data_IF_601580634453
#
_entry.id   IF_601580634453
#
_cell.length_a   1.000
_cell.length_b   1.000
_cell.length_c   1.000
_cell.angle_alpha   90.00
_cell.angle_beta   90.00
_cell.angle_gamma   90.00
#
_symmetry.space_group_name_H-M   'P 1'
#
loop_
_entity.id
_entity.type
_entity.pdbx_description
1 polymer ?
#
# COMPACT_ATOMS: atom_id res chain seq x y z
N UNK A 1 -3.21 -15.20 -21.88
CA UNK A 1 -2.88 -14.24 -21.80
C UNK A 1 -2.86 -14.09 -20.68
N UNK A 2 -2.56 -13.00 -19.65
CA UNK A 2 -1.92 -12.35 -18.68
C UNK A 2 -3.32 -11.56 -18.17
N UNK A 3 -3.34 -12.22 -17.37
CA UNK A 3 -4.85 -10.62 -16.60
C UNK A 3 -4.27 -10.57 -15.43
N UNK A 4 -3.31 -10.57 -14.76
CA UNK A 4 -2.22 -10.32 -14.26
C UNK A 4 -2.73 -8.65 -14.00
N UNK A 5 -3.25 -8.63 -12.07
CA UNK A 5 -3.37 -7.17 -11.75
C UNK A 5 -2.02 -6.36 -11.34
N UNK A 6 -2.04 -5.12 -11.87
CA UNK A 6 -1.13 -4.44 -11.98
C UNK A 6 -0.57 -5.10 -10.73
N UNK A 7 1.05 -4.53 -10.99
CA UNK A 7 1.46 -4.91 -9.51
C UNK A 7 2.01 -3.73 -8.42
N UNK A 8 1.48 -3.47 -7.55
CA UNK A 8 1.52 -2.76 -6.57
C UNK A 8 3.39 -2.80 -6.13
N UNK A 9 4.03 -2.36 -6.46
CA UNK A 9 5.49 -2.38 -6.19
C UNK A 9 6.16 -1.08 -6.35
N UNK A 10 6.41 -0.57 -4.78
CA UNK A 10 6.97 0.50 -4.53
C UNK A 10 8.30 0.72 -5.48
N UNK A 11 9.09 -0.29 -5.46
CA UNK A 11 10.28 0.11 -5.95
C UNK A 11 10.27 0.60 -7.44
N UNK A 12 9.21 0.68 -8.01
CA UNK A 12 9.09 0.78 -9.53
C UNK A 12 8.81 2.22 -9.43
N UNK A 13 8.92 3.24 -8.23
CA UNK A 13 8.99 4.43 -8.53
C UNK A 13 10.19 5.32 -8.16
N UNK A 14 9.99 6.17 -9.41
CA UNK A 14 11.18 6.95 -9.48
C UNK A 14 11.25 8.41 -9.67
N UNK A 15 9.89 8.62 -10.09
CA UNK A 15 9.86 10.50 -10.66
C UNK A 15 7.55 10.30 -9.60
N UNK A 16 7.06 11.87 -10.44
CA UNK A 16 6.13 12.58 -10.21
C UNK A 16 5.05 11.43 -10.84
N UNK A 17 5.42 11.03 -11.89
CA UNK A 17 4.62 10.18 -13.24
C UNK A 17 4.24 8.88 -12.69
N UNK A 18 5.23 8.21 -12.24
CA UNK A 18 5.62 6.63 -11.87
C UNK A 18 4.71 6.67 -9.99
N UNK A 19 4.91 7.81 -9.72
CA UNK A 19 4.24 7.84 -8.20
C UNK A 19 2.36 8.17 -8.61
N UNK A 20 2.10 8.90 -9.24
CA UNK A 20 0.86 8.96 -9.57
C UNK A 20 0.34 7.30 -10.12
N UNK A 21 1.19 6.86 -10.90
CA UNK A 21 0.47 5.48 -11.16
C UNK A 21 0.38 4.57 -10.05
N UNK A 22 1.72 4.61 -9.41
CA UNK A 22 1.83 3.75 -8.10
C UNK A 22 0.25 3.76 -6.82
N UNK A 23 -0.24 5.11 -7.16
CA UNK A 23 -1.29 5.38 -6.23
C UNK A 23 -2.54 5.09 -6.85
N UNK A 24 -3.00 5.08 -8.20
CA UNK A 24 -4.08 5.12 -8.91
C UNK A 24 -4.18 3.31 -8.28
N UNK A 25 -2.84 2.36 -8.96
CA UNK A 25 -2.59 1.06 -8.40
C UNK A 25 -3.08 0.81 -6.79
N UNK A 26 -2.37 1.50 -6.44
CA UNK A 26 -2.91 1.02 -5.06
C UNK A 26 -4.53 1.24 -4.43
N UNK A 27 -4.65 2.43 -4.56
CA UNK A 27 -6.33 2.86 -4.77
C UNK A 27 -7.28 1.26 -5.53
N UNK A 28 -7.06 0.97 -6.39
CA UNK A 28 -7.83 0.32 -7.09
C UNK A 28 -8.05 -0.80 -6.55
N UNK A 29 -6.42 -1.46 -6.10
CA UNK A 29 -6.58 -2.95 -5.34
C UNK A 29 -7.03 -2.78 -4.07
N UNK A 30 -7.39 -1.37 -3.28
CA UNK A 30 -7.98 -1.52 -2.06
C UNK A 30 -10.06 -1.69 -2.57
N UNK A 31 -10.13 -1.09 -3.59
CA UNK A 31 -11.76 -0.91 -4.00
C UNK A 31 -11.95 -2.43 -4.78
N UNK A 32 -10.87 -3.12 -4.94
CA UNK A 32 -11.13 -4.55 -5.15
C UNK A 32 -11.09 -5.32 -4.46
N UNK A 33 -10.01 -5.37 -3.32
CA UNK A 33 -9.88 -6.15 -2.45
C UNK A 33 -11.60 -5.70 -1.37
N UNK A 34 -11.88 -4.79 -1.34
CA UNK A 34 -13.42 -4.31 -0.67
C UNK A 34 -14.00 -5.33 -0.82
N UNK A 35 -14.76 -5.42 -2.47
CA UNK A 35 -15.51 -6.51 -2.52
C UNK A 35 -15.32 -7.51 -2.74
N UNK A 36 -14.18 -8.15 -2.94
CA UNK A 36 -14.10 -9.47 -2.24
C UNK A 36 -14.52 -9.65 -0.93
N UNK A 37 -13.87 -8.60 0.68
CA UNK A 37 -14.65 -8.49 1.45
C UNK A 37 -16.01 -8.33 1.82
N UNK A 38 -16.73 -8.04 0.65
CA UNK A 38 -17.79 -7.73 1.16
C UNK A 38 -18.68 -8.71 1.05
N UNK A 39 -17.88 -9.89 0.09
CA UNK A 39 -18.81 -11.50 -0.58
C UNK A 39 -18.39 -11.97 0.65
N UNK A 40 -17.41 -11.95 1.59
CA UNK A 40 -17.45 -12.65 2.31
C UNK A 40 -17.38 -12.05 3.62
N UNK A 41 -17.80 -11.41 4.70
CA UNK A 41 -17.48 -10.29 6.17
C UNK A 41 -16.63 -11.50 6.89
N UNK A 42 -17.23 -12.45 7.12
CA UNK A 42 -16.94 -13.55 8.09
C UNK A 42 -15.16 -13.98 7.88
N UNK A 43 -14.43 -14.39 6.55
CA UNK A 43 -13.43 -14.65 6.48
C UNK A 43 -12.76 -13.29 6.70
N UNK A 44 -13.07 -12.13 6.58
CA UNK A 44 -12.18 -10.91 6.30
C UNK A 44 -11.58 -10.01 7.52
N UNK A 45 -12.69 -10.65 8.54
CA UNK A 45 -13.08 -9.51 10.16
C UNK A 45 -11.91 -9.63 10.63
N UNK A 46 -10.71 -10.05 10.42
CA UNK A 46 -10.23 -9.50 10.95
C UNK A 46 -8.49 -8.84 10.27
N UNK A 47 -8.60 -9.03 8.68
CA UNK A 47 -8.10 -8.18 8.28
C UNK A 47 -8.56 -8.62 6.24
N UNK A 48 -8.01 -7.86 6.30
CA UNK A 48 -8.42 -7.78 4.66
C UNK A 48 -8.16 -8.48 3.26
N UNK A 49 -8.82 -8.31 2.22
CA UNK A 49 -8.37 -9.86 1.10
C UNK A 49 -6.78 -8.69 0.73
N UNK A 50 -6.87 -9.77 -0.19
CA UNK A 50 -5.51 -9.75 -1.04
C UNK A 50 -4.32 -7.89 -0.84
N UNK A 51 -3.80 -9.39 1.01
CA UNK A 51 -2.43 -8.70 1.57
C UNK A 51 -2.63 -7.37 2.22
N UNK A 52 -3.93 -6.72 1.98
CA UNK A 52 -4.54 -5.65 2.75
C UNK A 52 -4.73 -6.37 4.61
N UNK A 53 -3.81 -5.64 5.28
CA UNK A 53 -3.76 -5.70 6.82
C UNK A 53 -4.50 -4.89 7.33
N UNK A 54 -4.66 -3.63 6.75
CA UNK A 54 -4.66 -2.34 7.18
C UNK A 54 -5.83 -1.71 6.47
N UNK A 55 -7.46 -1.62 6.71
CA UNK A 55 -8.36 -1.46 5.85
C UNK A 55 -9.26 -0.02 6.14
N UNK A 56 -8.68 0.67 7.25
CA UNK A 56 -9.53 1.49 7.60
C UNK A 56 -8.33 2.25 7.92
N UNK A 57 -8.49 3.89 7.53
CA UNK A 57 -7.60 4.86 7.51
C UNK A 57 -6.55 5.26 8.88
N UNK A 58 -6.90 5.13 9.77
CA UNK A 58 -6.41 5.32 11.23
C UNK A 58 -5.64 4.48 11.62
N UNK A 59 -6.09 3.27 10.92
CA UNK A 59 -5.10 1.82 11.42
C UNK A 59 -4.07 1.96 10.00
N UNK A 60 -4.13 2.24 8.79
CA UNK A 60 -3.55 2.60 7.14
C UNK A 60 -2.49 3.37 7.82
N UNK A 61 -2.57 4.47 8.43
CA UNK A 61 -1.40 4.95 8.95
C UNK A 61 -0.35 4.97 9.80
N UNK A 62 -0.94 4.46 10.60
CA UNK A 62 -0.59 3.77 12.02
C UNK A 62 0.42 2.70 11.38
N UNK A 63 0.49 1.89 10.16
CA UNK A 63 0.85 0.87 9.92
C UNK A 63 2.11 1.83 8.67
N UNK A 64 1.51 2.43 8.14
CA UNK A 64 2.65 2.97 7.20
C UNK A 64 3.73 3.55 7.91
N UNK A 65 3.46 4.50 9.10
CA UNK A 65 4.33 5.37 10.08
C UNK A 65 4.70 3.96 10.90
N UNK A 66 4.25 3.21 11.22
CA UNK A 66 5.51 2.06 11.92
C UNK A 66 6.51 1.59 10.89
N UNK A 67 5.68 0.82 10.09
CA UNK A 67 6.72 0.37 9.26
C UNK A 67 7.84 1.15 8.41
N UNK A 68 7.76 2.23 8.05
CA UNK A 68 8.15 3.21 7.58
C UNK A 68 9.76 3.38 8.47
N UNK A 69 8.79 3.60 10.11
CA UNK A 69 10.11 4.15 11.11
C UNK A 69 10.48 2.63 11.25
N UNK A 70 10.70 1.72 11.22
CA UNK A 70 11.50 0.78 11.01
C UNK A 70 12.40 0.25 10.40
N UNK A 71 12.27 0.91 9.26
CA UNK A 71 13.20 0.97 8.58
C UNK A 71 14.31 2.08 8.33
N UNK A 72 15.51 1.78 8.82
CA UNK A 72 16.77 2.61 8.57
C UNK A 72 16.91 3.74 8.50
N UNK A 73 16.49 3.44 6.99
CA UNK A 73 17.58 3.95 5.77
C UNK A 73 15.99 5.12 5.08
N UNK A 74 14.74 5.09 6.16
CA UNK A 74 13.36 5.09 4.93
C UNK A 74 13.65 7.03 5.47
N UNK A 75 13.75 8.13 4.59
CA UNK A 75 13.26 9.32 4.68
C UNK A 75 14.42 10.02 5.22
N UNK A 76 16.01 9.11 5.17
CA UNK A 76 17.30 9.79 5.47
C UNK A 76 17.92 10.83 4.57
N UNK A 77 17.46 11.03 3.36
CA UNK A 77 17.94 11.64 2.21
C UNK A 77 18.50 12.97 2.27
N UNK A 78 18.92 13.97 1.80
CA UNK A 78 18.70 15.64 1.96
C UNK A 78 17.44 15.68 1.36
N UNK A 79 16.38 15.24 0.50
CA UNK A 79 15.59 15.60 -0.25
C UNK A 79 14.22 14.74 -0.24
N UNK A 80 13.03 14.78 0.13
CA UNK A 80 12.21 13.63 -0.31
C UNK A 80 12.38 12.99 -1.40
N UNK A 81 11.82 11.56 -1.13
CA UNK A 81 12.09 11.25 -2.80
C UNK A 81 10.63 10.43 -2.83
N UNK A 82 10.34 10.27 -4.15
CA UNK A 82 9.19 10.14 -4.50
C UNK A 82 8.72 8.42 -4.14
N UNK A 83 10.50 7.77 -4.28
CA UNK A 83 10.05 6.15 -3.97
C UNK A 83 9.91 6.16 -2.24
N UNK A 84 10.34 6.69 -1.45
CA UNK A 84 10.42 6.65 -0.06
C UNK A 84 8.86 7.17 0.33
N UNK A 85 7.92 7.88 -0.27
CA UNK A 85 6.54 8.09 -0.37
C UNK A 85 5.69 6.79 -0.63
N UNK A 86 6.24 6.55 -2.00
CA UNK A 86 5.13 5.18 -2.16
C UNK A 86 5.88 4.21 -1.85
N UNK A 87 6.41 3.87 -0.77
CA UNK A 87 7.14 2.67 -0.04
C UNK A 87 6.34 3.01 1.43
N UNK A 88 6.17 4.09 1.76
CA UNK A 88 5.13 4.70 3.23
C UNK A 88 3.81 4.28 2.91
N UNK A 89 3.06 4.47 2.02
CA UNK A 89 1.96 4.11 1.41
C UNK A 89 1.88 2.84 1.40
N UNK A 90 2.82 1.57 0.56
CA UNK A 90 3.15 0.41 0.65
C UNK A 90 2.96 -0.59 1.87
N UNK A 91 3.60 0.29 3.08
CA UNK A 91 3.80 -0.37 4.25
C UNK A 91 1.86 -0.24 5.00
N UNK A 92 1.63 0.86 4.30
CA UNK A 92 0.11 1.23 4.85
C UNK A 92 -0.35 0.25 4.62
N UNK A 93 -0.44 -0.26 3.99
CA UNK A 93 -0.90 -1.65 3.39
C UNK A 93 -0.76 -2.88 4.21
N UNK A 94 0.23 -3.16 4.17
CA UNK A 94 0.90 -4.64 4.71
C UNK A 94 1.72 -4.58 6.15
N UNK A 95 1.88 -3.55 6.57
CA UNK A 95 2.34 -3.68 7.97
C UNK A 95 1.04 -4.08 9.12
N UNK A 96 1.51 -4.34 10.17
CA UNK A 96 0.67 -4.59 11.21
C UNK A 96 1.53 -4.46 12.00
#
# INVERSE_FOLDING_TARGET
>A
MNDAKPFVDPDTVTDRDSFVRFVEYLAADRFAAADVEKSDPQRYQWSGAAGWQNTEIPAFLEGALAGALAQRDWGTGTAPSWRDLAVFLYLGKIYE
#
